data_IF_529701680919
#
_entry.id   IF_529701680919
#
_cell.length_a   1.000
_cell.length_b   1.000
_cell.length_c   1.000
_cell.angle_alpha   90.00
_cell.angle_beta   90.00
_cell.angle_gamma   90.00
#
_symmetry.space_group_name_H-M   'P 1'
#
loop_
_entity.id
_entity.type
_entity.pdbx_description
1 polymer ?
#
# COMPACT_ATOMS: atom_id res chain seq x y z
N UNK A 1 3.25 23.14 -3.74
CA UNK A 1 4.17 21.68 -3.37
C UNK A 1 3.34 20.28 -2.94
N UNK A 2 2.88 19.73 -3.74
CA UNK A 2 2.57 18.67 -3.71
C UNK A 2 3.66 17.64 -3.26
N UNK A 3 3.19 16.65 -1.85
CA UNK A 3 3.64 15.71 -1.36
C UNK A 3 3.19 14.75 -2.54
N UNK A 4 4.04 13.69 -2.75
CA UNK A 4 3.80 12.31 -3.84
C UNK A 4 3.11 11.36 -2.70
N UNK A 5 2.67 11.45 -1.76
CA UNK A 5 1.34 10.43 -1.08
C UNK A 5 0.56 10.94 -0.87
N UNK A 6 0.19 12.72 -1.23
CA UNK A 6 -1.14 13.38 -0.12
C UNK A 6 -2.25 13.07 -1.19
N UNK A 7 -3.07 12.72 0.61
CA UNK A 7 -4.43 12.03 -0.34
C UNK A 7 -4.62 10.30 -0.56
N UNK A 8 -3.71 9.85 -0.04
CA UNK A 8 -3.15 8.12 -0.26
C UNK A 8 -3.68 8.00 1.55
N UNK A 9 -4.10 6.50 1.60
CA UNK A 9 -4.29 5.94 2.99
C UNK A 9 -3.24 4.61 3.03
N UNK A 10 -2.56 4.30 3.51
CA UNK A 10 -2.03 2.67 3.79
C UNK A 10 -2.61 2.15 4.61
N UNK A 11 -1.64 0.69 4.22
CA UNK A 11 -1.92 -0.15 5.32
C UNK A 11 -1.05 -0.67 5.25
N UNK A 12 0.17 -0.83 6.72
CA UNK A 12 1.44 -1.84 6.54
C UNK A 12 1.30 -2.68 7.08
N UNK A 13 1.50 -4.28 7.12
CA UNK A 13 1.85 -5.56 7.81
C UNK A 13 3.01 -5.31 8.84
N UNK A 14 3.10 -5.77 9.80
CA UNK A 14 3.68 -5.74 10.74
C UNK A 14 5.21 -6.40 10.15
N UNK A 15 5.45 -7.59 9.79
CA UNK A 15 6.36 -7.73 9.47
C UNK A 15 7.63 -7.27 7.86
N UNK A 16 6.72 -5.90 7.90
CA UNK A 16 7.43 -5.51 6.20
C UNK A 16 8.82 -4.80 6.57
N UNK A 17 9.68 -5.36 6.01
CA UNK A 17 10.78 -4.85 6.04
C UNK A 17 11.21 -3.49 5.29
N UNK A 18 12.18 -2.37 5.63
CA UNK A 18 13.42 -2.65 6.89
C UNK A 18 12.64 -2.70 8.29
N UNK A 19 11.79 -2.12 8.75
CA UNK A 19 10.39 -1.94 9.57
C UNK A 19 9.37 -1.59 9.32
N UNK A 20 8.25 -2.18 9.46
CA UNK A 20 6.78 -1.01 9.28
C UNK A 20 6.93 0.16 9.68
N UNK A 21 7.87 0.38 10.79
CA UNK A 21 7.75 1.84 11.93
C UNK A 21 8.45 2.95 10.93
N UNK A 22 9.40 2.43 10.19
CA UNK A 22 10.59 3.38 8.77
C UNK A 22 9.77 3.44 7.77
N UNK A 23 8.88 2.90 7.36
CA UNK A 23 7.77 2.77 6.28
C UNK A 23 6.89 3.75 6.75
N UNK A 24 6.50 3.49 7.90
CA UNK A 24 5.08 4.59 7.91
C UNK A 24 5.75 5.83 8.16
N UNK A 25 6.69 5.87 8.94
CA UNK A 25 7.46 7.79 9.34
C UNK A 25 7.81 8.02 7.58
N UNK A 26 8.49 6.99 6.37
CA UNK A 26 8.17 7.53 5.09
C UNK A 26 7.21 7.62 4.68
N UNK A 27 5.99 7.63 4.67
CA UNK A 27 4.73 7.72 4.70
C UNK A 27 3.90 9.17 5.00
N UNK A 28 4.39 8.82 5.84
CA UNK A 28 3.37 10.10 6.56
C UNK A 28 4.19 11.49 6.49
N UNK A 29 6.14 11.86 6.27
CA UNK A 29 6.77 12.49 5.85
C UNK A 29 6.23 12.95 4.27
N UNK A 30 5.63 11.76 3.45
CA UNK A 30 5.63 12.17 2.16
C UNK A 30 4.48 12.14 1.95
N UNK A 31 3.38 12.99 2.89
CA UNK A 31 2.30 13.24 2.89
C UNK A 31 0.96 12.18 2.94
N UNK A 32 1.02 10.89 2.82
CA UNK A 32 0.36 10.26 2.85
C UNK A 32 -0.07 9.44 4.54
N UNK A 33 -0.87 8.75 4.66
CA UNK A 33 -1.63 8.81 6.31
C UNK A 33 -1.35 7.01 6.23
N UNK A 34 -1.24 6.44 7.55
CA UNK A 34 -1.50 5.53 8.02
C UNK A 34 -2.00 4.76 9.02
N UNK A 35 -2.91 3.62 8.19
CA UNK A 35 -4.37 3.38 9.43
C UNK A 35 -3.06 2.27 10.42
N UNK A 36 -3.58 2.95 11.82
CA UNK A 36 -2.71 2.43 12.95
C UNK A 36 -3.39 0.82 13.64
N UNK A 37 -4.76 0.65 13.20
CA UNK A 37 -5.31 -0.25 13.97
C UNK A 37 -5.83 -1.16 12.96
N UNK A 38 -6.22 -1.05 12.29
CA UNK A 38 -7.19 -2.49 11.46
C UNK A 38 -7.27 -1.79 10.09
N UNK A 39 -7.04 -2.54 9.28
CA UNK A 39 -6.98 -2.54 8.06
C UNK A 39 -8.87 -2.78 7.13
N UNK A 40 -8.70 -1.75 6.93
CA UNK A 40 -10.06 -1.70 6.28
C UNK A 40 -11.03 -2.78 5.20
N UNK A 41 -12.36 -3.45 5.74
CA UNK A 41 -13.00 -4.16 4.55
C UNK A 41 -12.75 -4.20 3.29
N UNK A 42 -12.96 -5.44 2.82
CA UNK A 42 -13.07 -5.49 1.16
C UNK A 42 -14.33 -4.69 0.45
N UNK A 43 -15.57 -4.14 0.89
CA UNK A 43 -16.17 -3.46 0.67
C UNK A 43 -15.59 -1.72 0.41
N UNK A 44 -15.38 -1.53 1.67
CA UNK A 44 -14.55 0.00 1.92
C UNK A 44 -13.37 0.18 0.94
N UNK A 45 -12.70 -1.07 0.93
CA UNK A 45 -11.06 -0.64 -0.28
C UNK A 45 -11.62 -0.56 -1.58
N UNK A 46 -12.81 -1.62 -2.01
CA UNK A 46 -13.21 -1.13 -3.08
C UNK A 46 -13.90 0.15 -3.84
N UNK A 47 -14.11 0.71 -2.70
CA UNK A 47 -15.26 1.98 -2.56
C UNK A 47 -13.99 3.01 -2.88
N UNK A 48 -13.37 3.37 -2.23
CA UNK A 48 -12.07 3.84 -2.13
C UNK A 48 -11.06 3.80 -3.51
N UNK A 49 -10.91 2.43 -3.90
CA UNK A 49 -10.25 1.98 -5.18
C UNK A 49 -11.16 2.12 -6.80
N UNK A 50 -11.74 2.83 -6.67
CA UNK A 50 -12.32 3.03 -7.94
C UNK A 50 -12.16 2.66 -9.30
N UNK A 51 -12.58 1.05 -10.31
CA UNK A 51 -11.41 0.87 -11.64
C UNK A 51 -11.75 1.97 -11.80
N UNK A 52 -10.10 1.92 -13.18
CA UNK A 52 -9.78 2.98 -14.00
C UNK A 52 -9.34 4.28 -13.29
N UNK A 53 -9.03 4.72 -12.07
CA UNK A 53 -8.54 5.25 -11.05
C UNK A 53 -7.47 4.79 -10.12
N UNK A 54 -6.02 5.37 -10.16
CA UNK A 54 -5.25 5.49 -8.95
C UNK A 54 -5.88 4.94 -7.92
N UNK A 55 -5.32 4.19 -6.69
CA UNK A 55 -5.91 3.97 -5.92
C UNK A 55 -5.84 4.32 -4.32
N UNK A 56 -6.78 4.70 -3.51
CA UNK A 56 -6.64 6.07 -2.72
C UNK A 56 -6.33 4.80 -1.50
N UNK A 57 -6.56 3.35 -1.32
CA UNK A 57 -6.62 2.90 0.15
C UNK A 57 -5.13 1.72 -0.37
N UNK A 58 -4.02 2.00 -0.04
CA UNK A 58 -2.73 0.77 -0.40
C UNK A 58 -2.08 0.17 0.74
N UNK A 59 -2.30 -0.92 0.51
CA UNK A 59 -1.27 -2.19 1.23
C UNK A 59 -0.45 -2.32 1.11
N UNK A 60 0.36 -2.78 1.86
CA UNK A 60 1.83 -2.67 1.87
C UNK A 60 2.19 -3.84 3.03
N UNK A 61 2.25 -4.55 2.34
CA UNK A 61 2.91 -6.51 2.99
C UNK A 61 4.24 -6.85 2.37
N UNK A 62 4.78 -7.84 3.02
CA UNK A 62 5.61 -9.06 2.51
C UNK A 62 5.18 -10.41 2.76
N UNK A 63 6.20 -11.01 1.92
CA UNK A 63 6.19 -12.86 2.59
C UNK A 63 5.64 -13.51 3.54
N UNK A 64 5.63 -13.07 4.93
CA UNK A 64 5.53 -13.92 6.25
C UNK A 64 4.26 -13.36 6.19
N UNK A 65 4.00 -11.98 5.97
CA UNK A 65 2.22 -11.45 6.19
C UNK A 65 1.66 -11.59 5.58
N UNK A 66 1.52 -12.37 4.27
CA UNK A 66 0.23 -12.61 3.03
C UNK A 66 -0.75 -13.29 3.09
N UNK A 67 -0.36 -14.41 4.55
CA UNK A 67 -1.73 -14.57 4.97
C UNK A 67 -2.70 -13.73 5.44
N UNK A 68 -2.27 -12.18 6.26
CA UNK A 68 -3.11 -11.79 6.45
C UNK A 68 -3.71 -10.51 5.78
N UNK A 69 -3.65 -10.72 4.07
CA UNK A 69 -3.94 -10.18 3.29
C UNK A 69 -4.88 -11.38 1.79
N UNK A 70 -4.47 -12.41 2.39
CA UNK A 70 -4.88 -13.30 1.05
C UNK A 70 -6.45 -13.10 0.76
N UNK A 71 -7.11 -12.55 1.97
CA UNK A 71 -8.84 -12.18 1.23
C UNK A 71 -8.73 -11.11 0.10
N UNK A 72 -8.05 -9.97 0.76
CA UNK A 72 -7.44 -9.36 -0.88
C UNK A 72 -7.27 -9.62 -1.87
N UNK A 73 -6.30 -10.56 -1.86
CA UNK A 73 -5.16 -11.04 -3.23
C UNK A 73 -6.56 -12.13 -4.26
N UNK A 74 -7.40 -12.87 -2.97
CA UNK A 74 -8.71 -13.31 -3.98
C UNK A 74 -9.62 -12.06 -4.57
N UNK A 75 -9.80 -11.30 -3.91
CA UNK A 75 -10.54 -10.15 -4.30
C UNK A 75 -10.10 -9.39 -5.43
N UNK A 76 -8.61 -9.44 -6.53
CA UNK A 76 -7.80 -9.17 -7.08
C UNK A 76 -7.52 -7.45 -6.35
N UNK A 77 -7.63 -7.19 -5.70
CA UNK A 77 -7.06 -5.94 -5.05
C UNK A 77 -5.45 -5.94 -4.88
N UNK A 78 -4.78 -5.00 -5.24
CA UNK A 78 -3.58 -4.47 -5.56
C UNK A 78 -2.57 -4.63 -4.43
N UNK A 79 -2.02 -5.09 -4.39
CA UNK A 79 -0.88 -5.35 -2.72
C UNK A 79 0.25 -5.05 -3.09
N UNK A 80 1.14 -4.32 -2.32
CA UNK A 80 2.60 -3.95 -2.99
C UNK A 80 3.80 -4.31 -2.03
N UNK A 81 4.62 -4.15 -2.00
CA UNK A 81 5.79 -4.34 -0.70
C UNK A 81 5.99 -2.84 -0.46
N UNK A 82 7.52 -2.99 0.38
CA UNK A 82 7.76 -1.62 0.82
C UNK A 82 8.50 -1.18 -0.17
N UNK A 83 9.01 -1.78 -1.24
CA UNK A 83 9.81 -0.65 -2.39
C UNK A 83 8.73 0.33 -3.33
N UNK A 84 7.70 -0.08 -3.30
CA UNK A 84 6.11 0.68 -4.06
C UNK A 84 6.27 2.28 -3.31
N UNK A 85 6.62 1.77 -1.72
CA UNK A 85 6.75 3.58 -1.45
C UNK A 85 8.10 3.75 -1.43
N UNK A 86 9.18 3.41 -1.52
CA UNK A 86 10.76 3.68 -1.29
C UNK A 86 10.77 4.28 -2.97
N UNK A 87 10.35 3.65 -3.70
CA UNK A 87 10.64 4.06 -5.12
C UNK A 87 9.40 5.20 -5.42
N UNK A 88 8.47 5.60 -5.16
CA UNK A 88 8.22 6.61 -5.00
C UNK A 88 7.95 7.58 -4.97
N UNK A 89 8.92 7.81 -3.31
CA UNK A 89 9.76 9.07 -2.94
C UNK A 89 10.78 9.42 -3.74
N UNK A 90 11.79 8.44 -4.39
CA UNK A 90 13.21 8.63 -4.49
C UNK A 90 13.02 9.03 -6.14
N UNK A 91 11.46 8.43 -6.37
CA UNK A 91 11.76 8.82 -8.24
C UNK A 91 10.48 9.66 -8.43
N UNK A 92 9.96 10.36 -7.43
CA UNK A 92 8.77 11.07 -7.33
C UNK A 92 7.62 11.03 -8.32
N UNK A 93 7.17 10.04 -8.05
CA UNK A 93 6.16 9.05 -9.49
C UNK A 93 5.78 7.83 -8.21
N UNK A 94 4.51 8.26 -7.89
CA UNK A 94 3.58 6.44 -7.71
C UNK A 94 3.81 5.68 -9.63
N UNK A 95 3.92 3.88 -9.08
CA UNK A 95 4.02 3.62 -9.97
C UNK A 95 2.77 2.04 -9.68
N UNK A 96 1.74 2.23 -10.01
CA UNK A 96 0.50 0.90 -9.49
C UNK A 96 0.31 -0.22 -10.63
N UNK A 97 1.41 -0.07 -11.32
CA UNK A 97 1.49 -1.09 -12.24
C UNK A 97 2.02 -2.78 -11.54
N UNK A 98 0.85 -3.78 -11.81
CA UNK A 98 0.49 -4.82 -10.70
C UNK A 98 1.18 -5.50 -11.28
N UNK A 99 2.14 -5.70 -12.32
CA UNK A 99 3.49 -6.56 -12.73
C UNK A 99 4.46 -6.35 -11.95
N UNK A 100 4.58 -5.88 -11.11
CA UNK A 100 5.77 -4.95 -10.11
C UNK A 100 4.85 -5.40 -8.60
N UNK A 101 3.57 -5.72 -8.50
CA UNK A 101 3.22 -5.93 -6.74
C UNK A 101 3.62 -7.86 -6.84
N UNK A 102 3.41 -7.99 -5.52
CA UNK A 102 3.71 -9.24 -4.69
C UNK A 102 2.17 -9.98 -5.44
N UNK A 103 2.19 -10.49 -6.75
CA UNK A 103 0.87 -11.37 -7.18
C UNK A 103 1.48 -12.66 -6.63
N UNK A 104 0.64 -13.20 -6.48
CA UNK A 104 0.47 -14.97 -6.27
C UNK A 104 0.60 -15.34 -7.58
N UNK A 105 1.52 -15.90 -8.39
CA UNK A 105 1.25 -17.13 -9.62
C UNK A 105 -0.04 -17.83 -9.30
#
# INVERSE_FOLDING_TARGET
MYLILQGKTFYITPETPPSWKKIKSIVELAGGEVENNRRKDLKQIKELNKPGCDPQYIIITCEPDLHLVTDVLKAKIGVYNAEFVLSAVMKNKMDFDLSRSITTV
#
